data_IF_900264825438
#
_entry.id   IF_900264825438
#
_cell.length_a   1.000
_cell.length_b   1.000
_cell.length_c   1.000
_cell.angle_alpha   90.00
_cell.angle_beta   90.00
_cell.angle_gamma   90.00
#
_symmetry.space_group_name_H-M   'P 1'
#
loop_
_entity.id
_entity.type
_entity.pdbx_description
1 polymer ?
#
# COMPACT_ATOMS: atom_id res chain seq x y z
N UNK A 1 -7.82 -15.79 -11.08
CA UNK A 1 -8.82 -15.19 -9.95
C UNK A 1 -10.08 -16.25 -9.32
N UNK A 2 -10.67 -16.08 -10.39
CA UNK A 2 -11.99 -17.06 -9.60
C UNK A 2 -10.95 -18.39 -9.11
N UNK A 3 -10.47 -19.13 -9.64
CA UNK A 3 -9.80 -20.42 -8.75
C UNK A 3 -9.28 -19.69 -7.41
N UNK A 4 -8.49 -18.49 -7.29
CA UNK A 4 -7.66 -18.17 -5.74
C UNK A 4 -9.40 -18.25 -5.33
N UNK A 5 -10.15 -17.60 -5.73
CA UNK A 5 -11.66 -17.16 -5.13
C UNK A 5 -12.14 -18.31 -4.10
N UNK A 6 -12.21 -19.21 -5.37
CA UNK A 6 -12.73 -20.67 -4.75
C UNK A 6 -11.60 -21.42 -3.59
N UNK A 7 -10.84 -21.30 -3.85
CA UNK A 7 -10.14 -22.23 -3.14
C UNK A 7 -9.56 -21.08 -1.73
N UNK A 8 -10.27 -20.19 -1.48
CA UNK A 8 -10.01 -19.31 0.28
C UNK A 8 -9.26 -18.35 -0.09
N UNK A 9 -8.35 -17.93 -0.76
CA UNK A 9 -7.77 -16.69 -0.71
C UNK A 9 -8.04 -15.17 -1.26
N UNK A 10 -7.34 -14.58 0.03
CA UNK A 10 -8.61 -13.33 -0.12
C UNK A 10 -8.07 -12.31 -0.64
N UNK A 11 -7.00 -12.25 -1.09
CA UNK A 11 -6.06 -10.91 -2.35
C UNK A 11 -4.89 -11.91 -3.36
N UNK A 12 -4.26 -10.99 -3.71
CA UNK A 12 -3.34 -11.11 -4.72
C UNK A 12 -2.17 -10.13 -4.32
N UNK A 13 -0.99 -9.99 -4.66
CA UNK A 13 0.40 -9.46 -4.57
C UNK A 13 0.79 -8.92 -6.59
N UNK A 14 0.71 -7.52 -6.69
CA UNK A 14 1.28 -7.25 -8.25
C UNK A 14 2.30 -6.86 -7.36
N UNK A 15 3.83 -6.71 -8.26
CA UNK A 15 5.08 -6.16 -8.34
C UNK A 15 4.98 -5.98 -9.71
N UNK A 16 4.98 -4.35 -10.22
CA UNK A 16 4.88 -3.86 -11.77
C UNK A 16 6.41 -4.21 -11.97
N UNK A 17 7.44 -3.76 -11.07
CA UNK A 17 8.97 -4.05 -11.44
C UNK A 17 9.26 -5.42 -11.74
N UNK A 18 9.11 -6.53 -10.72
CA UNK A 18 9.53 -7.49 -10.96
C UNK A 18 8.72 -8.41 -12.28
N UNK A 19 7.35 -7.67 -12.88
CA UNK A 19 6.54 -8.11 -13.67
C UNK A 19 7.08 -7.05 -15.29
N UNK A 20 8.26 -6.05 -14.79
CA UNK A 20 8.40 -5.59 -16.11
C UNK A 20 7.30 -4.59 -16.70
N UNK A 21 6.45 -4.15 -16.21
CA UNK A 21 5.22 -3.73 -16.75
C UNK A 21 4.97 -2.36 -15.77
N UNK A 22 4.38 -1.32 -16.55
CA UNK A 22 4.05 -0.43 -15.90
C UNK A 22 2.18 -0.43 -15.32
N UNK A 23 2.22 -0.13 -14.19
CA UNK A 23 0.55 -0.43 -13.58
C UNK A 23 -0.21 0.20 -14.21
N UNK A 24 -0.38 1.09 -15.47
CA UNK A 24 -1.41 1.28 -16.16
C UNK A 24 -1.20 0.59 -17.19
N UNK A 25 -0.69 -0.03 -17.47
CA UNK A 25 -0.84 -1.61 -18.85
C UNK A 25 -2.40 -1.92 -18.87
N UNK A 26 -2.99 -1.50 -19.78
CA UNK A 26 -4.18 -2.89 -20.37
C UNK A 26 -4.55 -4.09 -19.54
N UNK A 27 -3.60 -5.04 -19.20
CA UNK A 27 -3.88 -6.08 -18.49
C UNK A 27 -3.50 -5.74 -16.80
N UNK A 28 -2.89 -4.77 -16.31
CA UNK A 28 -3.54 -4.58 -14.83
C UNK A 28 -4.55 -4.12 -15.02
N UNK A 29 -5.04 -3.54 -15.59
CA UNK A 29 -6.10 -2.47 -15.62
C UNK A 29 -7.27 -3.81 -15.50
N UNK A 30 -7.20 -4.31 -16.57
CA UNK A 30 -7.87 -6.09 -16.28
C UNK A 30 -7.96 -6.86 -15.39
N UNK A 31 -7.25 -6.57 -14.41
CA UNK A 31 -6.95 -7.28 -13.19
C UNK A 31 -7.15 -6.59 -12.15
N UNK A 32 -7.15 -5.52 -11.87
CA UNK A 32 -7.43 -4.63 -11.27
C UNK A 32 -9.21 -4.80 -10.76
N UNK A 33 -9.58 -4.25 -12.00
CA UNK A 33 -11.01 -4.62 -12.25
C UNK A 33 -11.91 -5.56 -11.61
N UNK A 34 -11.55 -6.50 -12.39
CA UNK A 34 -11.91 -8.27 -11.90
C UNK A 34 -11.55 -8.50 -10.84
N UNK A 35 -10.05 -8.04 -9.82
CA UNK A 35 -10.14 -8.78 -8.24
C UNK A 35 -10.79 -7.78 -7.84
N UNK A 36 -11.21 -6.23 -8.19
CA UNK A 36 -12.05 -5.91 -7.43
C UNK A 36 -13.89 -6.31 -7.16
N UNK A 37 -14.00 -7.10 -8.71
CA UNK A 37 -15.57 -7.77 -8.84
C UNK A 37 -15.37 -8.98 -7.77
N UNK A 38 -14.75 -9.32 -7.16
CA UNK A 38 -14.34 -10.94 -6.62
C UNK A 38 -14.15 -10.53 -5.25
N UNK A 39 -14.44 -9.08 -5.05
CA UNK A 39 -13.81 -9.09 -3.50
C UNK A 39 -12.73 -9.29 -3.19
N UNK A 40 -11.59 -9.47 -3.85
CA UNK A 40 -9.82 -9.51 -3.72
C UNK A 40 -9.52 -8.64 -3.22
N UNK A 41 -8.48 -8.42 -2.15
CA UNK A 41 -7.89 -7.51 -2.18
C UNK A 41 -6.74 -7.39 -3.02
N UNK A 42 -6.15 -6.34 -2.95
CA UNK A 42 -5.41 -6.60 -4.14
C UNK A 42 -3.90 -5.30 -3.43
N UNK A 43 -2.95 -6.12 -2.79
CA UNK A 43 -1.40 -5.58 -2.84
C UNK A 43 -0.60 -4.93 -4.05
N UNK A 44 0.18 -4.31 -4.10
CA UNK A 44 0.91 -3.38 -4.89
C UNK A 44 1.98 -2.70 -4.72
N UNK A 45 3.39 -3.36 -4.80
CA UNK A 45 4.46 -2.55 -4.66
C UNK A 45 4.46 -0.87 -5.35
N UNK A 46 4.72 0.21 -4.93
CA UNK A 46 4.60 0.97 -4.80
C UNK A 46 5.64 1.70 -5.05
N UNK A 47 5.95 3.09 -5.89
CA UNK A 47 7.53 3.22 -6.02
C UNK A 47 8.52 3.00 -6.37
N UNK A 48 9.84 3.40 -6.00
CA UNK A 48 11.30 2.47 -6.09
C UNK A 48 11.37 1.84 -5.91
N UNK A 49 11.72 0.64 -6.50
CA UNK A 49 12.42 -1.02 -6.47
C UNK A 49 13.82 -1.02 -6.27
N UNK A 50 14.90 -0.78 -5.21
CA UNK A 50 15.78 -1.27 -5.00
C UNK A 50 16.81 -1.82 -6.50
N UNK A 51 16.22 -2.72 -6.84
CA UNK A 51 16.63 -4.00 -7.20
C UNK A 51 16.41 -3.36 -8.57
N UNK A 52 15.39 -2.44 -9.33
CA UNK A 52 15.18 -1.64 -10.31
C UNK A 52 15.46 -0.29 -10.33
N UNK A 53 16.42 0.37 -10.41
CA UNK A 53 16.48 1.65 -9.58
C UNK A 53 16.20 2.78 -10.99
N UNK A 54 16.80 2.22 -11.82
CA UNK A 54 16.41 2.81 -13.11
C UNK A 54 15.11 3.50 -14.06
N UNK A 55 14.34 2.21 -13.21
CA UNK A 55 12.63 2.39 -14.03
C UNK A 55 11.98 2.07 -12.94
N UNK A 56 10.84 3.40 -12.39
CA UNK A 56 9.72 2.78 -11.78
C UNK A 56 8.14 2.56 -12.70
N UNK A 57 7.99 1.33 -12.19
CA UNK A 57 6.77 0.77 -13.18
C UNK A 57 5.39 1.57 -12.02
N UNK A 58 5.04 1.45 -11.33
CA UNK A 58 4.19 1.97 -10.19
C UNK A 58 4.70 3.74 -9.13
N UNK A 59 4.19 4.58 -10.29
CA UNK A 59 4.81 5.73 -9.59
C UNK A 59 3.19 6.14 -8.83
N UNK A 60 3.32 7.12 -7.86
CA UNK A 60 2.40 7.99 -7.09
C UNK A 60 0.97 8.76 -8.43
N UNK A 61 1.81 9.24 -9.55
CA UNK A 61 0.80 9.87 -10.20
C UNK A 61 0.36 8.74 -11.22
N UNK A 62 1.06 8.05 -11.66
CA UNK A 62 0.39 7.08 -12.26
C UNK A 62 -0.57 6.21 -11.71
N UNK A 63 -0.76 5.93 -10.49
CA UNK A 63 -1.39 4.91 -9.47
C UNK A 63 -2.53 5.49 -9.63
N UNK A 64 -2.76 7.10 -9.01
CA UNK A 64 -3.88 7.68 -9.05
C UNK A 64 -4.12 7.55 -10.78
N UNK A 65 -4.13 7.76 -11.44
CA UNK A 65 -4.51 7.93 -12.55
C UNK A 65 -5.08 6.38 -12.77
N UNK A 66 -4.66 5.71 -12.68
CA UNK A 66 -5.29 4.54 -12.90
C UNK A 66 -6.91 4.07 -11.81
N UNK A 67 -6.19 4.43 -10.85
CA UNK A 67 -7.60 4.41 -9.23
C UNK A 67 -8.88 5.24 -10.26
N UNK A 68 -8.38 6.43 -10.69
CA UNK A 68 -9.98 7.42 -11.42
C UNK A 68 -10.03 6.24 -12.28
N UNK A 69 -9.69 5.28 -13.11
CA UNK A 69 -9.77 4.69 -13.92
C UNK A 69 -10.94 3.61 -13.68
N UNK A 70 -10.21 2.83 -13.04
CA UNK A 70 -10.71 1.50 -12.65
C UNK A 70 -11.39 1.71 -11.19
N UNK A 71 -10.77 2.26 -10.45
CA UNK A 71 -12.03 2.14 -8.80
C UNK A 71 -11.44 1.19 -8.15
N UNK A 72 -9.95 0.43 -7.88
CA UNK A 72 -10.10 -0.32 -7.24
C UNK A 72 -10.71 -0.70 -5.64
N UNK A 73 -11.71 -1.24 -5.27
CA UNK A 73 -12.35 -1.13 -4.07
C UNK A 73 -11.09 -1.63 -2.63
N UNK A 74 -10.35 -2.83 -3.02
CA UNK A 74 -9.60 -2.66 -1.64
C UNK A 74 -8.28 -2.57 -2.39
N UNK A 75 -7.88 -1.29 -2.54
CA UNK A 75 -6.39 -1.28 -3.24
C UNK A 75 -5.31 -0.97 -1.65
N UNK A 76 -3.91 -2.07 -1.50
CA UNK A 76 -3.33 -1.38 -0.61
C UNK A 76 -1.79 -0.99 -1.40
N UNK A 77 -1.60 0.03 -0.89
CA UNK A 77 -0.19 0.51 -1.52
C UNK A 77 1.11 0.70 -0.70
N UNK A 78 1.80 -0.68 -0.90
CA UNK A 78 2.81 -0.88 -0.13
C UNK A 78 3.97 0.60 -0.45
N UNK A 79 5.02 0.38 1.26
CA UNK A 79 5.49 1.45 1.29
C UNK A 79 4.81 2.90 1.45
N UNK A 80 4.15 3.17 2.23
CA UNK A 80 3.37 4.30 2.15
C UNK A 80 3.06 4.62 0.89
N UNK A 81 2.47 3.92 0.09
CA UNK A 81 1.93 4.32 -1.07
C UNK A 81 3.19 4.68 -2.38
N UNK A 82 4.39 4.73 -2.26
CA UNK A 82 5.44 4.84 -2.70
C UNK A 82 7.07 5.53 -2.33
N UNK A 83 7.35 4.28 -2.05
CA UNK A 83 9.04 3.83 -1.58
C UNK A 83 9.80 5.13 -2.23
N UNK A 84 10.45 5.81 -1.46
CA UNK A 84 11.20 7.07 -1.90
C UNK A 84 10.51 7.94 -3.09
N UNK A 85 8.98 8.04 -2.83
CA UNK A 85 8.46 9.00 -3.89
C UNK A 85 7.22 9.52 -2.92
N UNK A 86 7.77 10.00 -1.66
CA UNK A 86 6.67 10.21 -0.79
C UNK A 86 6.21 12.04 -1.01
N UNK A 87 7.09 12.82 -1.55
CA UNK A 87 6.64 13.89 -2.05
C UNK A 87 5.50 13.98 -2.74
N UNK A 88 5.36 13.02 -3.85
CA UNK A 88 4.92 12.39 -4.81
C UNK A 88 2.89 11.88 -4.19
N UNK A 89 3.31 11.39 -3.48
CA UNK A 89 2.47 10.29 -2.69
C UNK A 89 1.33 11.33 -2.06
N UNK A 90 1.85 12.56 -1.12
CA UNK A 90 1.39 13.13 -0.76
C UNK A 90 0.61 14.71 -2.12
N UNK A 91 1.60 14.61 -2.86
CA UNK A 91 0.71 15.21 -3.84
C UNK A 91 -0.75 14.22 -4.86
N UNK A 92 -0.17 12.76 -5.02
CA UNK A 92 -1.06 12.47 -5.55
C UNK A 92 -2.00 11.23 -4.95
N UNK A 93 -1.83 10.63 -3.76
CA UNK A 93 -2.81 10.16 -3.16
C UNK A 93 -3.06 10.35 -2.24
N UNK A 94 -3.14 10.82 -1.40
CA UNK A 94 -3.56 11.58 -0.29
C UNK A 94 -5.14 12.11 -0.35
N UNK A 95 -5.92 11.03 0.61
CA UNK A 95 -7.05 11.05 0.35
C UNK A 95 -8.10 10.40 -0.51
N UNK A 96 -7.11 9.70 -1.67
CA UNK A 96 -7.67 9.16 -2.25
C UNK A 96 -8.48 7.77 -1.66
N UNK A 97 -9.41 6.80 -1.92
CA UNK A 97 -10.02 5.19 -1.29
C UNK A 97 -9.10 4.14 -1.58
N UNK A 98 -7.70 4.25 -0.56
CA UNK A 98 -6.58 3.50 -0.73
C UNK A 98 -6.34 3.37 0.45
N UNK A 99 -5.61 1.97 0.65
CA UNK A 99 -4.87 1.84 2.12
C UNK A 99 -3.26 1.87 1.68
N UNK A 100 -3.12 2.50 2.72
CA UNK A 100 -1.14 2.60 2.39
C UNK A 100 -0.22 1.54 3.21
N UNK A 101 0.35 1.17 3.36
CA UNK A 101 1.22 0.05 4.30
C UNK A 101 2.76 0.91 4.68
N UNK A 102 3.09 0.41 5.61
CA UNK A 102 4.18 1.07 6.61
C UNK A 102 5.50 -0.32 6.56
N UNK A 103 5.63 -0.94 5.20
CA UNK A 103 6.74 -1.83 4.46
C UNK A 103 7.88 -1.11 4.39
N UNK A 104 8.98 -1.28 4.80
CA UNK A 104 10.08 -0.53 5.06
C UNK A 104 10.54 0.84 4.81
N UNK A 105 9.67 1.31 5.36
CA UNK A 105 9.45 2.91 4.99
C UNK A 105 10.29 3.78 6.22
N UNK A 106 10.12 2.82 7.97
CA UNK A 106 10.58 3.86 8.76
C UNK A 106 12.23 4.00 8.59
N UNK A 107 13.21 3.46 7.99
CA UNK A 107 14.31 3.62 7.56
C UNK A 107 14.68 4.94 6.95
N UNK A 108 13.53 5.30 6.22
CA UNK A 108 14.05 6.55 4.91
C UNK A 108 12.96 7.60 4.81
N UNK A 109 11.65 7.41 5.51
CA UNK A 109 10.57 8.62 5.32
C UNK A 109 11.23 9.21 6.20
N UNK A 110 10.98 10.26 6.70
CA UNK A 110 11.32 11.20 7.87
C UNK A 110 9.92 10.74 8.30
N UNK A 111 10.29 11.26 9.84
CA UNK A 111 9.11 11.19 11.01
C UNK A 111 8.00 11.78 10.69
N UNK A 112 8.35 13.29 10.55
CA UNK A 112 7.55 14.37 10.19
C UNK A 112 6.79 14.45 8.79
N UNK A 113 6.98 13.97 7.71
CA UNK A 113 6.24 13.63 6.39
C UNK A 113 5.38 11.95 6.53
N UNK A 114 5.99 10.88 7.46
CA UNK A 114 5.09 10.06 7.84
C UNK A 114 3.98 10.30 8.83
N UNK A 115 4.22 11.35 9.79
CA UNK A 115 3.02 12.05 10.69
C UNK A 115 2.08 12.75 9.86
N UNK A 116 2.59 13.42 8.42
CA UNK A 116 1.50 14.24 7.71
C UNK A 116 0.54 13.38 6.90
N UNK A 117 1.48 12.18 6.23
CA UNK A 117 0.53 11.42 5.41
C UNK A 117 -0.27 10.37 6.48
N UNK A 118 -0.47 10.24 7.32
CA UNK A 118 -0.95 9.79 8.49
C UNK A 118 -2.34 10.42 9.00
N UNK A 119 -2.09 11.50 9.18
CA UNK A 119 -3.14 12.64 9.22
C UNK A 119 -3.64 13.67 8.47
N UNK A 120 -3.40 13.24 6.86
CA UNK A 120 -4.14 13.87 5.69
C UNK A 120 -4.59 12.86 5.28
N UNK A 121 -3.86 11.58 5.13
CA UNK A 121 -5.01 10.90 4.04
C UNK A 121 -5.60 9.91 5.76
N UNK A 122 -5.74 9.68 6.71
CA UNK A 122 -6.32 9.08 7.87
C UNK A 122 -5.57 7.70 8.24
N UNK A 123 -5.66 8.01 9.51
CA UNK A 123 -4.59 6.41 10.61
C UNK A 123 -5.69 5.32 9.85
N UNK A 124 -6.95 5.44 10.02
CA UNK A 124 -7.84 4.20 9.76
C UNK A 124 -8.05 3.75 8.35
N UNK A 125 -6.98 4.45 7.13
CA UNK A 125 -6.84 3.56 5.98
C UNK A 125 -5.19 3.36 5.96
N UNK A 126 -4.59 3.12 7.19
CA UNK A 126 -3.23 2.81 7.03
C UNK A 126 -2.70 1.19 7.78
N UNK A 127 -2.32 0.83 7.46
CA UNK A 127 -1.72 -0.32 7.62
C UNK A 127 -0.19 -0.83 8.23
N UNK A 128 -0.34 -1.62 9.52
CA UNK A 128 1.24 -1.94 9.89
C UNK A 128 2.01 -2.90 9.07
N UNK A 129 2.79 -3.14 8.20
CA UNK A 129 4.07 -3.35 7.70
C UNK A 129 5.21 -3.79 8.00
N UNK A 130 6.24 -4.73 7.42
CA UNK A 130 7.74 -4.65 8.39
C UNK A 130 8.35 -4.76 6.66
N UNK A 131 7.50 -5.79 5.52
CA UNK A 131 8.20 -6.12 4.35
C UNK A 131 9.25 -7.10 5.13
N UNK A 132 9.07 -7.77 5.88
CA UNK A 132 10.15 -8.85 6.15
C UNK A 132 10.43 -9.96 4.78
N UNK A 133 12.06 -10.49 4.64
CA UNK A 133 12.92 -10.37 5.79
C UNK A 133 13.64 -8.52 5.43
N UNK A 134 13.19 -8.22 4.72
CA UNK A 134 14.09 -6.50 4.14
C UNK A 134 13.90 -5.66 5.32
N UNK A 135 13.00 -5.91 6.54
CA UNK A 135 13.10 -5.18 7.95
C UNK A 135 12.55 -5.82 9.15
N UNK A 136 13.39 -5.67 10.46
CA UNK A 136 13.41 -6.27 11.02
C UNK A 136 11.92 -6.21 11.96
N UNK A 137 10.92 -7.18 12.14
CA UNK A 137 9.46 -6.83 12.92
C UNK A 137 9.84 -6.10 14.31
N UNK A 138 10.78 -6.83 15.03
CA UNK A 138 10.68 -6.28 16.68
C UNK A 138 11.44 -4.92 16.49
N UNK A 139 12.02 -4.40 15.46
CA UNK A 139 12.60 -2.98 15.40
C UNK A 139 12.02 -2.06 14.96
N UNK A 140 10.85 -2.69 13.60
CA UNK A 140 9.77 -1.51 13.11
C UNK A 140 8.39 -1.58 13.85
N UNK A 141 8.43 -2.33 14.81
CA UNK A 141 7.04 -2.16 15.67
C UNK A 141 7.85 -1.35 16.71
N UNK A 142 9.00 -1.16 17.60
CA UNK A 142 9.52 -0.58 18.09
C UNK A 142 9.57 0.64 17.86
N UNK A 143 9.75 1.12 16.97
CA UNK A 143 10.29 2.21 15.82
C UNK A 143 9.11 3.11 16.02
N UNK A 144 8.07 2.36 15.55
CA UNK A 144 6.27 2.54 15.31
C UNK A 144 6.09 3.06 16.62
N UNK A 145 5.93 2.25 17.89
CA UNK A 145 5.72 2.40 19.00
C UNK A 145 5.88 3.48 19.49
N UNK A 146 6.88 4.36 19.28
CA UNK A 146 8.22 5.52 19.50
C UNK A 146 7.77 7.06 18.60
N UNK A 147 6.62 6.57 17.78
CA UNK A 147 6.28 7.86 17.07
C UNK A 147 5.04 8.66 17.78
N UNK A 148 4.51 9.49 17.86
CA UNK A 148 3.46 10.82 18.04
C UNK A 148 2.57 10.44 17.50
N UNK A 149 1.75 9.19 17.50
CA UNK A 149 0.67 9.03 17.15
C UNK A 149 -0.39 9.22 18.67
N UNK A 150 -1.53 9.04 18.46
CA UNK A 150 -3.27 8.73 19.48
C UNK A 150 -2.65 7.16 19.42
N UNK A 151 -3.27 6.92 20.70
CA UNK A 151 -2.66 5.44 21.08
C UNK A 151 -4.26 4.89 20.26
N UNK A 152 -5.15 5.37 20.43
CA UNK A 152 -6.47 4.54 19.05
C UNK A 152 -5.80 4.74 17.36
N UNK A 153 -4.82 5.87 17.18
CA UNK A 153 -4.08 5.55 15.98
C UNK A 153 -3.29 4.62 15.91
N UNK A 154 -2.22 4.40 16.82
CA UNK A 154 -1.68 3.11 16.88
C UNK A 154 -2.70 1.86 16.87
N UNK A 155 -3.74 1.76 17.39
CA UNK A 155 -4.05 0.52 17.94
C UNK A 155 -5.22 -0.21 16.32
N UNK A 156 -5.15 1.02 15.54
CA UNK A 156 -5.58 1.17 14.15
C UNK A 156 -4.77 0.66 13.53
N UNK A 157 -3.47 1.36 13.15
CA UNK A 157 -2.98 1.08 12.28
C UNK A 157 -2.07 -0.62 12.33
N UNK A 158 -2.05 -0.85 13.81
CA UNK A 158 -1.60 -2.31 14.43
C UNK A 158 -1.93 -3.56 13.81
N UNK A 159 -3.28 -3.22 13.73
CA UNK A 159 -4.05 -4.15 13.91
C UNK A 159 -6.18 -4.38 13.37
N UNK A 160 -6.21 -2.88 13.73
CA UNK A 160 -7.94 -3.02 13.51
C UNK A 160 -8.00 -2.93 12.40
N UNK A 161 -7.69 -2.23 11.59
CA UNK A 161 -7.21 -1.81 9.68
C UNK A 161 -7.02 -2.87 9.18
N UNK A 162 -6.34 -3.74 9.42
CA UNK A 162 -6.09 -5.22 8.85
C UNK A 162 -7.33 -6.25 9.20
N UNK A 163 -8.14 -6.30 10.31
CA UNK A 163 -8.97 -7.13 10.65
C UNK A 163 -10.32 -6.50 9.78
N UNK A 164 -10.61 -5.22 9.72
CA UNK A 164 -11.64 -4.98 9.41
C UNK A 164 -11.25 -4.91 7.48
N UNK A 165 -10.19 -4.97 6.95
CA UNK A 165 -9.88 -4.98 5.52
C UNK A 165 -10.50 -6.50 5.44
N UNK A 166 -9.41 -7.75 5.98
CA UNK A 166 -9.75 -8.84 5.59
C UNK A 166 -11.05 -9.62 6.13
N UNK A 167 -12.00 -8.97 7.64
CA UNK A 167 -13.57 -9.38 7.56
C UNK A 167 -14.73 -9.20 6.06
N UNK A 168 -13.97 -7.71 5.29
CA UNK A 168 -14.80 -7.63 4.29
C UNK A 168 -14.45 -8.56 3.04
N UNK A 169 -13.24 -9.58 2.96
CA UNK A 169 -12.87 -9.81 2.28
C UNK A 169 -13.74 -10.82 1.32
#
# INVERSE_FOLDING_TARGET
LQELKRNGFQGIKLHPDYQETQFDDPGYLKILDYASELGLIISVHAGLDPGYPDFVHATPAMIRDVIQQVHPQKLILAHMGGFMRWDEVEECLIGEDVWLDTAACFTKIPDEQFLRIVSEHGADRILFATDSPWAGQSEFLRYFQGLDLSSEDKENILWKNAEKLLKSA
#
